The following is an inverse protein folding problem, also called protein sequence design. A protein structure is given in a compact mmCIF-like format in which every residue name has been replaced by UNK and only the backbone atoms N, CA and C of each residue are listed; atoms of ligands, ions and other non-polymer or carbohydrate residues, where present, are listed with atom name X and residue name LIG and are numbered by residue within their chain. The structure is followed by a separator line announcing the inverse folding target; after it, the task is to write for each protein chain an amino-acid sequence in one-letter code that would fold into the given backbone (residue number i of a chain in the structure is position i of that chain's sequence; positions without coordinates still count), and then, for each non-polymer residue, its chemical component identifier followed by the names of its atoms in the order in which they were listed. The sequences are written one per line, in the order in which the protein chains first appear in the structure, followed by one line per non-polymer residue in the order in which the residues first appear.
data_IF_414369349109
#
_entry.id   IF_414369349109
#
_cell.length_a   1.000
_cell.length_b   1.000
_cell.length_c   1.000
_cell.angle_alpha   90.00
_cell.angle_beta   90.00
_cell.angle_gamma   90.00
#
_symmetry.space_group_name_H-M   'P 1'
#
loop_
_entity.id
_entity.type
_entity.pdbx_description
1 polymer ?
#
# COMPACT_ATOMS: atom_id res chain seq x y z
N UNK A 1 -1.03 -36.97 -52.46
CA UNK A 1 -1.84 -35.45 -52.55
C UNK A 1 -1.84 -35.54 -50.73
N UNK A 2 -0.71 -35.13 -50.09
CA UNK A 2 -0.94 -34.92 -48.89
C UNK A 2 -1.06 -33.18 -48.19
N UNK A 3 -2.34 -32.92 -48.13
CA UNK A 3 -2.80 -32.00 -47.65
C UNK A 3 -2.30 -31.40 -46.36
N UNK A 4 -1.44 -30.68 -46.21
CA UNK A 4 -0.45 -29.96 -44.87
C UNK A 4 -1.45 -28.92 -44.76
N UNK A 5 -2.47 -29.48 -43.59
CA UNK A 5 -3.26 -28.46 -42.19
C UNK A 5 -2.57 -27.38 -41.46
N UNK A 6 -1.88 -26.06 -41.78
CA UNK A 6 -1.09 -25.37 -41.42
C UNK A 6 -1.92 -24.98 -40.24
N UNK A 7 -1.60 -25.04 -38.39
CA UNK A 7 -2.25 -24.89 -37.56
C UNK A 7 -1.77 -23.83 -36.84
N UNK A 8 -2.49 -22.77 -37.04
CA UNK A 8 -1.56 -21.50 -37.09
C UNK A 8 -1.78 -21.65 -35.58
N UNK A 9 -0.77 -21.62 -34.48
CA UNK A 9 -0.83 -20.73 -32.95
C UNK A 9 -0.80 -19.74 -32.98
N UNK A 10 -2.12 -19.15 -32.64
CA UNK A 10 -2.47 -17.78 -32.39
C UNK A 10 -1.59 -17.68 -30.70
N UNK A 11 -0.14 -17.45 -30.88
CA UNK A 11 0.33 -16.84 -29.55
C UNK A 11 -0.68 -15.45 -29.19
N UNK A 12 -1.29 -16.29 -28.20
CA UNK A 12 -2.40 -15.24 -27.74
C UNK A 12 -1.31 -14.37 -26.75
N UNK A 13 -0.74 -13.59 -27.23
CA UNK A 13 0.22 -12.38 -26.22
C UNK A 13 -1.04 -11.77 -25.42
N UNK A 14 -1.13 -12.36 -24.18
CA UNK A 14 -1.89 -11.85 -22.71
C UNK A 14 -1.17 -10.32 -22.62
N UNK A 15 -2.01 -9.68 -23.04
CA UNK A 15 -1.66 -8.27 -21.86
C UNK A 15 -1.02 -7.62 -20.70
N UNK A 16 0.29 -8.44 -20.59
CA UNK A 16 1.24 -8.58 -19.36
C UNK A 16 0.51 -6.94 -18.44
N UNK A 17 0.06 -7.00 -17.75
CA UNK A 17 -0.67 -5.81 -16.56
C UNK A 17 0.85 -5.71 -15.60
N UNK A 18 1.45 -4.80 -15.50
CA UNK A 18 2.76 -4.66 -14.84
C UNK A 18 2.22 -4.31 -13.48
N UNK A 19 0.71 -4.73 -13.00
CA UNK A 19 0.54 -3.94 -11.45
C UNK A 19 0.03 -5.24 -11.03
N UNK A 20 0.06 -4.58 -9.67
CA UNK A 20 -1.03 -5.38 -8.70
C UNK A 20 -1.53 -4.23 -7.40
N UNK A 21 -2.55 -4.97 -7.32
CA UNK A 21 -3.44 -4.40 -6.37
C UNK A 21 -3.18 -5.22 -4.88
N UNK A 22 -2.77 -3.76 -4.02
CA UNK A 22 -2.21 -3.93 -3.05
C UNK A 22 -3.36 -4.14 -1.72
N UNK A 23 -4.08 -5.28 -0.86
CA UNK A 23 -4.88 -4.54 -0.31
C UNK A 23 -4.39 -4.57 1.20
N UNK A 24 -4.83 -3.40 2.01
CA UNK A 24 -4.34 -3.20 3.44
C UNK A 24 -5.58 -3.63 4.26
N UNK A 25 -5.85 -4.17 5.23
CA UNK A 25 -7.00 -4.46 6.17
C UNK A 25 -6.00 -4.80 7.64
N UNK A 26 -7.05 -4.14 9.05
CA UNK A 26 -6.34 -4.40 9.80
C UNK A 26 -7.15 -5.50 11.02
N UNK A 27 -8.42 -5.24 11.04
CA UNK A 27 -9.35 -6.01 11.90
C UNK A 27 -10.37 -6.94 10.87
N UNK A 28 -9.94 -8.49 10.89
CA UNK A 28 -11.48 -8.68 10.75
C UNK A 28 -12.31 -9.68 11.81
N UNK A 29 -13.41 -8.69 12.14
CA UNK A 29 -14.26 -8.30 13.57
C UNK A 29 -15.38 -7.25 13.70
N UNK A 30 -16.49 -7.88 14.32
CA UNK A 30 -17.55 -7.19 14.45
C UNK A 30 -17.29 -6.65 16.00
N UNK A 31 -16.77 -6.99 16.28
CA UNK A 31 -17.09 -5.88 17.91
C UNK A 31 -15.39 -4.91 17.76
N UNK A 32 -14.51 -4.74 16.98
CA UNK A 32 -13.16 -4.12 17.06
C UNK A 32 -14.09 -2.36 15.89
N UNK A 33 -12.97 -1.26 16.58
CA UNK A 33 -13.89 -0.22 15.85
C UNK A 33 -13.57 0.15 14.26
N UNK A 34 -14.93 0.18 13.78
CA UNK A 34 -15.95 0.03 11.85
C UNK A 34 -14.62 0.60 11.44
N UNK A 35 -13.91 2.00 11.95
CA UNK A 35 -12.73 2.51 10.95
C UNK A 35 -11.64 1.62 10.60
N UNK A 36 -11.46 0.68 11.29
CA UNK A 36 -9.94 -0.20 10.82
C UNK A 36 -10.37 -1.53 10.90
N UNK A 37 -11.74 -1.75 10.79
CA UNK A 37 -12.35 -3.60 10.77
C UNK A 37 -13.13 -3.26 9.39
N UNK A 38 -13.00 -4.37 8.76
CA UNK A 38 -13.76 -5.15 8.65
C UNK A 38 -14.36 -6.49 8.76
N UNK A 39 -15.95 -6.54 8.55
CA UNK A 39 -16.69 -8.13 9.47
C UNK A 39 -16.64 -8.98 8.85
N UNK A 40 -16.83 -9.80 9.65
CA UNK A 40 -16.19 -11.71 9.05
C UNK A 40 -16.76 -12.14 7.79
N UNK A 41 -18.08 -11.52 7.68
CA UNK A 41 -18.98 -11.64 6.75
C UNK A 41 -18.50 -10.87 5.14
N UNK A 42 -18.24 -9.49 5.51
CA UNK A 42 -17.79 -8.97 4.53
C UNK A 42 -16.34 -9.02 3.82
N UNK A 43 -15.36 -9.66 4.98
CA UNK A 43 -14.23 -10.30 4.09
C UNK A 43 -14.33 -11.88 3.46
N UNK A 44 -15.41 -12.41 4.31
CA UNK A 44 -15.67 -14.11 3.12
C UNK A 44 -16.11 -13.39 2.21
N UNK A 45 -17.01 -12.70 1.67
CA UNK A 45 -18.05 -11.80 0.62
C UNK A 45 -16.43 -11.34 -0.39
N UNK A 46 -15.74 -10.74 -0.10
CA UNK A 46 -14.61 -9.98 -0.92
C UNK A 46 -13.60 -11.19 -1.33
N UNK A 47 -13.31 -12.03 -0.02
CA UNK A 47 -12.90 -13.49 -0.61
C UNK A 47 -13.20 -14.29 -1.75
N UNK A 48 -14.77 -14.43 -1.76
CA UNK A 48 -15.41 -15.25 -2.53
C UNK A 48 -15.56 -14.95 -4.10
N UNK A 49 -15.37 -13.45 -3.84
CA UNK A 49 -15.41 -12.50 -5.35
C UNK A 49 -14.22 -13.04 -5.84
N UNK A 50 -13.01 -12.85 -5.06
CA UNK A 50 -11.31 -13.07 -5.95
C UNK A 50 -11.19 -14.28 -6.27
N UNK A 51 -11.95 -15.41 -5.55
CA UNK A 51 -11.94 -16.59 -6.04
C UNK A 51 -12.67 -16.85 -7.19
N UNK A 52 -13.99 -16.43 -7.30
CA UNK A 52 -15.12 -16.64 -8.70
C UNK A 52 -14.20 -15.89 -10.07
N UNK A 53 -14.09 -14.58 -10.13
CA UNK A 53 -14.26 -13.79 -11.01
C UNK A 53 -12.12 -13.30 -11.23
N UNK A 54 -11.27 -14.21 -11.53
CA UNK A 54 -10.60 -15.12 -12.14
C UNK A 54 -9.19 -13.84 -11.55
N UNK A 55 -8.96 -13.60 -9.88
CA UNK A 55 -7.81 -13.40 -9.47
C UNK A 55 -7.01 -13.77 -9.28
N UNK A 56 -5.84 -13.34 -9.60
CA UNK A 56 -4.56 -13.90 -9.34
C UNK A 56 -4.10 -13.84 -7.93
N UNK A 57 -4.59 -13.91 -7.01
CA UNK A 57 -3.71 -13.70 -5.32
C UNK A 57 -2.99 -14.37 -5.03
N UNK A 58 -1.90 -13.87 -4.77
CA UNK A 58 -0.27 -14.23 -4.78
C UNK A 58 0.16 -13.54 -3.59
N UNK A 59 1.54 -14.08 -2.63
CA UNK A 59 2.13 -13.62 -1.70
C UNK A 59 2.71 -12.29 -2.04
N UNK A 60 3.03 -11.46 -0.57
CA UNK A 60 3.16 -9.88 -1.24
C UNK A 60 4.54 -9.86 -1.94
N UNK A 61 5.76 -10.90 -1.43
CA UNK A 61 7.12 -10.68 -1.90
C UNK A 61 6.87 -11.06 -3.02
N UNK A 62 6.37 -12.15 -3.94
CA UNK A 62 6.06 -12.29 -5.06
C UNK A 62 5.73 -10.94 -6.06
N UNK A 63 4.79 -9.64 -5.46
CA UNK A 63 4.50 -9.01 -6.38
C UNK A 63 6.14 -8.08 -6.02
N UNK A 64 6.74 -7.51 -4.81
CA UNK A 64 7.87 -7.14 -5.20
C UNK A 64 8.66 -7.44 -5.63
N UNK A 65 9.50 -9.12 -5.81
CA UNK A 65 10.61 -9.57 -6.86
C UNK A 65 10.05 -8.73 -8.42
N UNK A 66 8.74 -8.95 -8.60
CA UNK A 66 8.50 -8.73 -9.42
C UNK A 66 8.61 -7.12 -10.11
N UNK A 67 8.12 -6.44 -9.08
CA UNK A 67 8.22 -5.28 -9.63
C UNK A 67 9.64 -4.67 -9.77
N UNK A 68 10.86 -5.30 -8.44
CA UNK A 68 12.11 -4.97 -8.41
C UNK A 68 12.77 -5.25 -9.93
N UNK A 69 12.84 -7.01 -10.10
CA UNK A 69 12.65 -7.45 -11.55
C UNK A 69 12.03 -6.82 -12.90
N UNK A 70 11.63 -5.72 -12.80
CA UNK A 70 10.92 -5.45 -14.22
C UNK A 70 9.89 -6.39 -14.66
N UNK A 71 9.26 -7.59 -14.26
CA UNK A 71 8.88 -8.86 -14.82
C UNK A 71 7.49 -8.29 -14.75
N UNK A 72 7.00 -8.94 -15.72
CA UNK A 72 5.03 -8.53 -16.36
C UNK A 72 4.48 -9.58 -14.75
N UNK A 73 3.25 -8.79 -13.86
CA UNK A 73 2.63 -9.74 -13.34
C UNK A 73 1.03 -10.27 -14.33
N UNK A 74 0.90 -11.44 -14.30
CA UNK A 74 -0.68 -11.29 -14.57
C UNK A 74 -1.75 -10.30 -14.57
N UNK A 75 -3.09 -10.16 -14.96
CA UNK A 75 -3.91 -8.73 -15.16
C UNK A 75 -4.32 -9.29 -13.83
N UNK A 76 -5.31 -8.77 -13.21
CA UNK A 76 -5.37 -8.88 -11.86
C UNK A 76 -4.86 -9.92 -10.20
N UNK A 77 -3.71 -9.45 -10.65
CA UNK A 77 -2.56 -9.57 -9.38
C UNK A 77 -3.43 -8.85 -8.00
N UNK A 78 -3.63 -9.57 -7.18
CA UNK A 78 -3.54 -9.15 -5.72
C UNK A 78 -2.82 -9.52 -4.78
N UNK A 79 -2.32 -8.86 -3.80
CA UNK A 79 -1.68 -9.08 -2.95
C UNK A 79 -2.92 -9.17 -1.93
N UNK A 80 -2.86 -9.74 -0.54
CA UNK A 80 -3.65 -9.42 0.89
C UNK A 80 -2.86 -9.18 2.01
N UNK A 81 -3.00 -7.94 2.35
CA UNK A 81 -2.18 -7.51 3.81
C UNK A 81 -2.77 -7.03 4.72
N UNK A 82 -2.19 -7.56 6.26
CA UNK A 82 -2.58 -6.87 7.27
C UNK A 82 -1.87 -6.57 8.35
N UNK A 83 -2.10 -5.49 8.62
CA UNK A 83 -1.46 -4.66 9.64
C UNK A 83 -1.53 -5.12 11.13
N UNK A 84 -0.67 -4.46 12.01
CA UNK A 84 -1.06 -4.52 13.38
C UNK A 84 -0.88 -5.98 14.05
N UNK A 85 -1.12 -6.89 13.36
CA UNK A 85 -0.58 -8.16 14.30
C UNK A 85 -1.79 -8.51 15.57
N UNK A 86 -2.75 -8.53 14.84
CA UNK A 86 -4.14 -8.52 15.46
C UNK A 86 -4.85 -9.98 15.95
N UNK A 87 -5.39 -10.70 17.01
CA UNK A 87 -5.41 -12.00 16.80
C UNK A 87 -7.06 -11.97 16.09
N UNK A 88 -7.69 -11.00 15.74
CA UNK A 88 -8.51 -11.51 14.49
C UNK A 88 -8.25 -11.89 13.54
N UNK A 89 -7.26 -11.61 12.74
CA UNK A 89 -6.52 -12.56 11.40
C UNK A 89 -6.85 -13.81 12.06
N UNK A 90 -5.98 -14.54 12.74
CA UNK A 90 -5.80 -16.13 13.39
C UNK A 90 -6.97 -16.68 13.50
N UNK A 91 -7.93 -15.74 14.17
CA UNK A 91 -9.12 -16.77 14.89
C UNK A 91 -10.26 -16.47 13.31
N UNK A 92 -9.63 -15.75 12.45
CA UNK A 92 -11.23 -15.27 11.83
C UNK A 92 -11.01 -15.30 10.13
N UNK A 93 -9.69 -14.44 9.97
CA UNK A 93 -9.25 -14.10 8.94
C UNK A 93 -8.39 -15.74 7.88
N UNK A 94 -7.62 -15.69 8.71
CA UNK A 94 -6.68 -16.97 8.39
C UNK A 94 -7.74 -18.39 8.13
N UNK A 95 -8.47 -19.37 8.84
CA UNK A 95 -9.03 -19.78 8.57
C UNK A 95 -10.30 -19.50 7.00
N UNK A 96 -10.87 -18.42 6.69
CA UNK A 96 -11.32 -18.20 5.62
C UNK A 96 -10.56 -18.25 4.58
N UNK A 97 -8.85 -17.34 4.52
CA UNK A 97 -8.27 -17.27 3.25
C UNK A 97 -7.37 -18.86 2.83
N UNK A 98 -7.32 -19.80 4.18
CA UNK A 98 -7.36 -20.93 3.95
C UNK A 98 -8.47 -21.65 3.09
N UNK A 99 -9.28 -21.66 3.05
CA UNK A 99 -10.69 -22.25 2.19
C UNK A 99 -10.26 -22.24 0.68
N UNK A 100 -9.89 -20.73 0.56
CA UNK A 100 -9.42 -20.46 -1.09
C UNK A 100 -8.15 -20.70 -1.30
N UNK A 101 -7.20 -20.95 -0.58
CA UNK A 101 -5.70 -20.96 -0.76
C UNK A 101 -4.93 -19.74 -0.88
N UNK A 102 -5.40 -19.16 -0.50
CA UNK A 102 -5.37 -17.37 -0.61
C UNK A 102 -3.91 -16.98 0.21
N UNK A 103 -2.72 -16.93 -0.28
CA UNK A 103 -1.46 -16.13 0.39
C UNK A 103 -1.94 -14.61 1.26
N UNK A 104 -0.79 -14.56 2.15
CA UNK A 104 -1.28 -12.86 2.60
C UNK A 104 0.11 -12.89 3.52
N UNK A 105 0.02 -11.23 3.84
CA UNK A 105 1.34 -10.91 4.45
C UNK A 105 0.90 -10.43 6.15
N UNK A 106 1.14 -10.33 7.20
CA UNK A 106 1.45 -10.06 8.15
C UNK A 106 2.28 -9.04 8.48
N UNK A 107 2.28 -7.73 9.12
CA UNK A 107 2.67 -6.51 8.96
C UNK A 107 2.69 -6.76 10.88
N UNK A 108 4.01 -6.55 11.42
CA UNK A 108 3.78 -6.78 12.84
C UNK A 108 4.53 -6.07 13.49
N UNK A 109 3.64 -5.08 14.72
CA UNK A 109 4.81 -4.46 15.63
C UNK A 109 4.99 -5.38 16.73
N UNK A 110 6.05 -5.09 17.19
CA UNK A 110 6.71 -6.19 18.32
C UNK A 110 6.58 -5.75 19.55
N UNK A 111 6.92 -4.78 20.11
CA UNK A 111 6.38 -4.34 21.59
C UNK A 111 4.83 -4.36 22.12
N UNK A 112 3.82 -4.48 21.17
CA UNK A 112 2.58 -4.62 22.07
C UNK A 112 2.10 -6.43 22.21
N UNK A 113 3.48 -7.37 20.99
CA UNK A 113 3.07 -8.73 21.28
C UNK A 113 4.03 -8.72 22.46
N UNK A 114 5.18 -8.15 22.78
CA UNK A 114 6.05 -8.90 23.83
C UNK A 114 5.08 -7.92 25.25
N UNK A 115 4.65 -7.06 25.53
CA UNK A 115 3.46 -6.86 26.31
C UNK A 115 2.06 -7.32 26.97
N UNK A 116 1.74 -8.06 25.73
CA UNK A 116 0.80 -9.07 25.82
C UNK A 116 -0.41 -8.28 25.90
N UNK A 117 -0.46 -7.47 24.97
CA UNK A 117 -1.85 -7.16 24.87
C UNK A 117 -2.94 -7.30 24.10
N UNK A 118 -4.13 -8.09 24.73
CA UNK A 118 -5.08 -8.81 24.77
C UNK A 118 -6.16 -8.73 23.54
N UNK A 119 -5.50 -7.92 22.46
CA UNK A 119 -5.85 -7.89 21.15
C UNK A 119 -4.84 -8.48 19.80
N UNK A 120 -3.72 -8.37 20.76
CA UNK A 120 -2.43 -8.50 20.10
C UNK A 120 -2.13 -10.39 19.73
N UNK A 121 -2.08 -10.48 18.56
CA UNK A 121 -1.29 -12.03 18.23
C UNK A 121 0.14 -12.46 19.17
N UNK A 122 0.11 -13.52 19.75
CA UNK A 122 1.08 -14.42 20.26
C UNK A 122 2.06 -14.37 19.25
N UNK A 123 3.50 -14.48 20.00
CA UNK A 123 4.49 -15.18 19.04
C UNK A 123 4.45 -16.67 18.24
N UNK A 124 3.76 -17.41 19.17
CA UNK A 124 2.61 -18.90 18.97
C UNK A 124 1.85 -19.03 18.08
N UNK A 125 1.24 -18.17 17.91
CA UNK A 125 0.33 -17.81 16.68
C UNK A 125 0.52 -17.66 15.28
N UNK A 126 1.71 -16.47 15.78
CA UNK A 126 2.64 -16.19 14.42
C UNK A 126 2.92 -17.23 13.85
N UNK A 127 4.61 -17.61 14.58
CA UNK A 127 5.24 -19.17 14.22
C UNK A 127 3.72 -20.11 13.59
N UNK A 128 2.94 -20.36 14.23
CA UNK A 128 1.52 -21.41 13.47
C UNK A 128 1.21 -20.74 12.15
N UNK A 129 1.10 -19.44 12.18
CA UNK A 129 0.55 -18.65 10.87
C UNK A 129 1.48 -19.06 9.36
N UNK A 130 2.94 -18.44 10.17
CA UNK A 130 4.58 -18.86 9.25
C UNK A 130 4.20 -19.97 8.62
N UNK A 131 4.28 -21.34 9.50
CA UNK A 131 3.91 -22.64 9.09
C UNK A 131 2.98 -23.25 8.53
N UNK A 132 1.85 -22.28 8.28
CA UNK A 132 0.95 -22.66 7.36
C UNK A 132 1.05 -21.55 6.10
N UNK A 133 2.19 -20.99 6.06
CA UNK A 133 2.55 -20.08 4.57
C UNK A 133 1.98 -18.34 4.53
N UNK A 134 1.43 -18.36 5.85
CA UNK A 134 1.40 -16.97 6.07
C UNK A 134 3.13 -16.17 6.09
N UNK A 135 3.03 -14.70 5.02
CA UNK A 135 4.04 -14.63 5.29
C UNK A 135 4.36 -13.13 6.93
N UNK A 136 5.47 -13.04 7.49
CA UNK A 136 5.29 -12.32 8.37
C UNK A 136 6.31 -11.20 8.58
N UNK A 137 5.97 -9.61 8.36
CA UNK A 137 6.42 -8.42 7.86
C UNK A 137 6.93 -7.60 8.90
N UNK A 138 7.78 -6.47 8.67
CA UNK A 138 7.52 -5.65 10.03
C UNK A 138 6.84 -4.64 9.73
N UNK A 139 6.07 -3.86 11.06
CA UNK A 139 5.39 -2.53 11.17
C UNK A 139 5.79 -1.90 12.61
N UNK A 140 7.50 -1.68 12.37
CA UNK A 140 8.07 -1.24 13.05
C UNK A 140 8.32 -1.86 14.56
N UNK A 141 8.30 -1.00 15.46
CA UNK A 141 8.57 -2.10 17.19
C UNK A 141 7.66 -1.37 17.56
N UNK A 142 7.09 -0.32 17.73
CA UNK A 142 5.93 -0.14 18.90
C UNK A 142 4.54 0.70 18.07
N UNK A 143 4.73 0.42 16.84
CA UNK A 143 3.46 0.99 15.99
C UNK A 143 3.64 2.91 16.33
N UNK A 144 5.30 3.52 16.81
CA UNK A 144 5.35 4.48 16.53
C UNK A 144 4.76 5.40 15.30
N UNK A 145 4.72 6.72 15.40
CA UNK A 145 4.69 7.39 14.27
C UNK A 145 6.15 8.02 14.13
N UNK A 146 6.67 7.30 12.79
CA UNK A 146 8.06 7.26 12.20
C UNK A 146 7.98 8.89 12.12
N UNK A 147 7.34 9.85 11.97
CA UNK A 147 8.23 11.09 11.37
C UNK A 147 8.04 11.70 12.85
N UNK A 148 7.90 11.65 13.72
CA UNK A 148 7.85 12.58 15.27
C UNK A 148 8.79 12.04 16.03
N UNK A 149 9.25 13.12 16.28
CA UNK A 149 10.57 13.53 16.74
C UNK A 149 9.97 13.38 18.24
N UNK A 150 11.04 12.36 19.29
CA UNK A 150 10.71 13.15 21.14
C UNK A 150 10.88 14.91 21.84
N UNK A 151 10.38 14.96 22.57
CA UNK A 151 11.35 16.09 23.22
C UNK A 151 12.82 16.00 23.21
N UNK A 152 13.34 17.37 22.97
CA UNK A 152 14.43 17.28 22.66
C UNK A 152 15.66 16.55 22.09
N UNK A 153 15.02 15.69 20.90
CA UNK A 153 15.59 14.65 19.84
C UNK A 153 16.10 15.32 18.39
N UNK A 154 17.65 15.76 18.72
CA UNK A 154 18.32 15.64 17.14
C UNK A 154 17.55 15.03 15.68
N UNK A 155 17.67 15.28 15.02
CA UNK A 155 17.64 15.02 13.37
C UNK A 155 18.07 13.15 13.27
N UNK A 156 19.12 13.38 14.13
CA UNK A 156 20.37 12.32 13.59
C UNK A 156 19.69 11.36 15.03
N UNK A 157 19.85 11.71 15.93
CA UNK A 157 18.60 10.25 17.03
C UNK A 157 17.43 10.14 16.48
N UNK A 158 16.74 10.99 16.79
CA UNK A 158 15.50 10.37 15.80
C UNK A 158 15.64 9.47 14.58
N UNK A 159 16.27 10.00 13.75
CA UNK A 159 16.65 8.65 12.67
C UNK A 159 17.10 7.33 13.00
N UNK A 160 17.97 7.65 13.87
CA UNK A 160 19.09 6.45 14.61
C UNK A 160 17.86 5.34 15.25
N UNK A 161 17.22 6.15 16.03
CA UNK A 161 16.12 5.81 16.99
C UNK A 161 15.18 4.53 16.27
N UNK A 162 14.76 5.34 15.05
CA UNK A 162 13.78 4.85 14.23
C UNK A 162 14.27 3.63 13.18
N UNK A 163 15.94 3.74 12.55
CA UNK A 163 16.35 2.49 12.38
C UNK A 163 16.93 1.52 13.30
N UNK A 164 17.03 1.69 14.37
CA UNK A 164 17.27 0.84 15.51
C UNK A 164 15.92 -0.13 15.48
N UNK A 165 14.42 0.66 16.25
CA UNK A 165 13.62 0.35 16.29
C UNK A 165 12.81 -1.33 14.77
N UNK A 166 13.24 -0.35 13.42
CA UNK A 166 13.01 -1.18 12.34
C UNK A 166 13.91 -2.45 12.39
N UNK A 167 15.07 -2.24 12.31
CA UNK A 167 15.91 -3.30 12.29
C UNK A 167 15.62 -4.35 13.68
N UNK A 168 15.33 -3.94 14.86
CA UNK A 168 15.35 -4.99 16.11
C UNK A 168 14.04 -5.35 15.36
N UNK A 169 12.67 -5.10 14.95
CA UNK A 169 11.71 -5.64 14.49
C UNK A 169 12.07 -7.04 13.43
N UNK A 170 12.48 -6.69 12.41
CA UNK A 170 13.39 -7.40 11.72
C UNK A 170 13.74 -8.78 12.49
N UNK A 171 15.17 -8.31 12.90
CA UNK A 171 15.50 -9.03 14.00
C UNK A 171 14.64 -10.00 14.70
N UNK A 172 13.60 -9.53 15.33
CA UNK A 172 13.03 -10.63 16.32
C UNK A 172 11.73 -11.18 15.18
N UNK A 173 11.71 -10.74 14.48
CA UNK A 173 10.66 -11.45 13.01
C UNK A 173 11.49 -12.65 13.02
N UNK A 174 12.98 -12.50 12.25
CA UNK A 174 13.91 -13.61 11.61
C UNK A 174 14.00 -14.45 12.83
N UNK A 175 14.16 -14.14 14.19
CA UNK A 175 14.53 -15.56 15.07
C UNK A 175 13.36 -16.12 15.35
N UNK A 176 12.10 -15.51 14.89
CA UNK A 176 10.99 -16.61 15.61
C UNK A 176 10.61 -17.22 14.69
N UNK A 177 10.57 -16.60 13.57
CA UNK A 177 9.91 -17.36 12.08
C UNK A 177 10.78 -18.17 11.40
N UNK A 178 12.08 -17.22 11.43
CA UNK A 178 12.92 -17.92 9.91
C UNK A 178 13.09 -16.51 8.84
N UNK A 179 11.69 -15.76 8.65
CA UNK A 179 11.20 -15.06 7.47
C UNK A 179 12.53 -13.54 7.79
N UNK A 180 12.85 -13.32 6.37
CA UNK A 180 13.80 -12.25 6.27
C UNK A 180 13.33 -11.76 4.88
N UNK A 181 12.22 -11.05 4.90
CA UNK A 181 11.80 -10.51 4.01
C UNK A 181 11.69 -9.35 3.66
N UNK A 182 12.24 -8.46 4.75
CA UNK A 182 12.77 -7.11 4.42
C UNK A 182 10.99 -6.03 3.98
N UNK A 183 10.50 -6.55 4.40
CA UNK A 183 9.23 -5.67 3.97
C UNK A 183 8.68 -4.49 4.51
N UNK A 184 8.41 -3.33 4.61
CA UNK A 184 7.92 -2.37 6.01
C UNK A 184 6.59 -1.76 5.90
N UNK A 185 5.92 -2.00 6.48
CA UNK A 185 4.70 -1.04 6.41
C UNK A 185 4.74 -0.30 7.25
N UNK A 186 4.38 1.16 6.71
CA UNK A 186 4.74 2.07 7.92
C UNK A 186 3.16 2.35 8.74
N UNK A 187 3.56 2.46 9.94
CA UNK A 187 2.56 2.95 10.65
C UNK A 187 2.20 4.39 10.32
N UNK A 188 0.33 4.09 10.78
CA UNK A 188 -0.35 5.52 10.01
C UNK A 188 -0.28 5.66 8.94
N UNK A 189 0.75 5.01 8.16
CA UNK A 189 1.26 5.35 6.49
C UNK A 189 2.07 6.47 6.87
N UNK A 190 3.18 7.07 7.29
CA UNK A 190 4.04 8.06 7.74
C UNK A 190 5.25 7.52 7.69
N UNK A 191 5.56 8.58 6.60
CA UNK A 191 7.02 8.71 6.08
C UNK A 191 7.31 10.14 5.40
N UNK A 192 8.66 9.98 5.41
CA UNK A 192 9.56 11.29 4.71
C UNK A 192 10.38 10.43 3.59
N UNK A 193 11.72 11.44 3.18
CA UNK A 193 12.50 11.16 2.60
C UNK A 193 13.68 10.34 3.46
N UNK A 194 13.75 11.17 4.60
CA UNK A 194 15.19 10.45 5.25
C UNK A 194 14.79 8.92 5.52
N UNK A 195 13.74 8.67 6.30
CA UNK A 195 13.06 7.09 6.47
C UNK A 195 13.39 6.42 5.24
N UNK A 196 13.02 6.92 3.92
CA UNK A 196 12.72 6.44 2.35
C UNK A 196 14.27 6.06 2.59
N UNK A 197 15.19 6.78 2.17
CA UNK A 197 16.61 6.95 2.25
C UNK A 197 17.37 5.56 2.85
N UNK A 198 16.70 5.94 4.23
CA UNK A 198 17.18 4.85 5.41
C UNK A 198 17.28 3.50 4.64
N UNK A 199 15.78 3.31 4.89
CA UNK A 199 15.17 1.90 4.39
C UNK A 199 16.04 1.36 3.09
N UNK A 200 16.36 2.41 1.90
CA UNK A 200 16.92 1.70 1.18
C UNK A 200 18.32 1.53 1.08
N UNK A 201 19.13 2.14 1.45
CA UNK A 201 19.83 1.82 2.01
C UNK A 201 20.44 0.02 2.76
N UNK A 202 19.22 -0.31 3.50
CA UNK A 202 19.03 -1.22 4.20
C UNK A 202 18.62 -2.39 3.33
N UNK A 203 17.60 -2.12 2.07
CA UNK A 203 17.19 -3.02 1.19
C UNK A 203 15.90 -3.33 1.34
N UNK A 204 14.95 -2.31 2.17
CA UNK A 204 13.98 -2.73 2.50
C UNK A 204 12.81 -2.01 1.30
N UNK A 205 11.74 -3.35 1.19
CA UNK A 205 10.89 -2.36 0.39
C UNK A 205 9.70 -2.06 1.65
N UNK A 206 8.67 -0.83 1.41
CA UNK A 206 8.09 -0.75 2.51
C UNK A 206 6.57 0.03 1.26
N UNK A 207 5.39 0.06 2.58
CA UNK A 207 4.66 0.33 1.87
C UNK A 207 3.85 1.57 2.94
N UNK A 208 3.06 2.39 1.90
CA UNK A 208 2.19 3.90 2.45
C UNK A 208 0.68 2.83 2.41
N UNK A 209 -0.17 4.33 2.81
CA UNK A 209 -1.61 3.91 2.75
C UNK A 209 -2.18 4.58 1.79
N UNK A 210 -1.31 5.62 0.73
CA UNK A 210 -1.77 6.10 -0.33
C UNK A 210 -2.60 5.00 -1.17
N UNK A 211 -3.82 5.17 -2.00
CA UNK A 211 -4.25 4.64 -3.11
C UNK A 211 -3.94 4.30 -4.19
N UNK A 212 -3.59 2.98 -4.45
CA UNK A 212 -3.51 3.10 -6.05
C UNK A 212 -2.79 1.49 -6.45
N UNK A 213 -2.59 0.88 -7.56
CA UNK A 213 -1.75 -0.44 -7.99
C UNK A 213 -0.46 -0.04 -7.89
N UNK A 214 0.06 -1.06 -7.12
CA UNK A 214 1.63 -1.03 -7.54
C UNK A 214 2.20 -1.80 -8.40
N UNK A 215 3.42 -1.32 -9.21
CA UNK A 215 4.17 -1.62 -10.52
C UNK A 215 5.66 -0.82 -10.81
N UNK A 216 5.94 -1.10 -12.09
CA UNK A 216 7.27 -0.57 -12.40
C UNK A 216 7.74 0.82 -12.27
N UNK A 217 6.52 1.83 -12.32
CA UNK A 217 6.48 2.92 -12.19
C UNK A 217 6.13 3.74 -10.41
N UNK A 218 6.19 2.60 -9.44
CA UNK A 218 6.39 3.32 -8.25
C UNK A 218 7.23 2.94 -7.57
N UNK A 219 7.60 4.20 -6.37
CA UNK A 219 8.96 3.65 -5.61
C UNK A 219 8.75 2.56 -4.60
N UNK A 220 10.30 1.63 -4.62
CA UNK A 220 9.69 0.31 -3.86
C UNK A 220 9.99 1.08 -2.41
N UNK A 221 10.20 2.12 -2.18
CA UNK A 221 10.34 2.64 -0.67
C UNK A 221 8.30 2.95 -0.13
N UNK A 222 8.12 3.29 -1.16
CA UNK A 222 6.65 4.24 -1.15
C UNK A 222 5.20 3.27 -2.32
N UNK A 223 5.48 1.84 -1.87
CA UNK A 223 4.22 1.04 -2.61
C UNK A 223 3.42 1.40 -2.34
N UNK A 224 1.99 1.44 -2.80
CA UNK A 224 0.20 2.41 -2.46
C UNK A 224 -0.20 0.91 -2.30
N UNK A 225 -0.93 1.17 -1.13
CA UNK A 225 -1.97 -0.04 -0.90
C UNK A 225 -3.14 0.75 -0.77
N UNK A 226 -4.57 -0.17 -0.96
CA UNK A 226 -5.90 0.03 -0.93
C UNK A 226 -6.31 -0.45 0.94
N UNK A 227 -6.85 0.28 1.19
CA UNK A 227 -7.21 0.35 2.77
C UNK A 227 -8.60 -0.17 2.30
N UNK A 228 -9.25 -1.27 3.17
CA UNK A 228 -10.17 -1.47 3.29
C UNK A 228 -10.57 -2.29 4.62
N UNK A 229 -11.55 -1.25 5.07
CA UNK A 229 -11.99 -0.93 6.12
C UNK A 229 -13.50 0.13 6.36
N UNK A 230 -13.81 -0.50 7.33
CA UNK A 230 -15.33 1.01 7.40
C UNK A 230 -16.32 1.33 6.12
N UNK A 231 -16.27 2.30 5.51
CA UNK A 231 -16.61 2.45 4.73
C UNK A 231 -16.36 2.20 3.11
N UNK A 232 -15.14 1.63 3.73
CA UNK A 232 -14.14 0.96 2.29
C UNK A 232 -14.41 -0.25 1.92
N UNK A 233 -14.93 -0.95 3.22
CA UNK A 233 -15.14 -2.35 2.82
C UNK A 233 -16.22 -3.01 1.98
N UNK A 234 -17.19 -1.46 1.78
CA UNK A 234 -17.96 -1.65 1.10
C UNK A 234 -17.54 -2.66 -0.57
N UNK A 235 -18.33 -3.87 -0.62
CA UNK A 235 -17.23 -4.70 -2.07
C UNK A 235 -17.59 -3.91 -3.18
N UNK A 236 -18.74 -2.96 -3.63
CA UNK A 236 -19.23 -2.55 -5.10
C UNK A 236 -18.30 -1.35 -5.11
N UNK A 237 -17.74 -0.56 -4.11
CA UNK A 237 -17.10 0.26 -4.25
C UNK A 237 -15.35 -0.27 -4.53
N UNK A 238 -15.57 -1.28 -3.72
CA UNK A 238 -13.86 -2.42 -3.83
C UNK A 238 -13.75 -2.81 -5.24
N UNK A 239 -14.40 -3.46 -5.85
CA UNK A 239 -14.70 -3.74 -7.12
C UNK A 239 -13.95 -2.85 -8.66
N UNK A 240 -13.56 -1.35 -8.49
CA UNK A 240 -13.50 -0.78 -9.01
C UNK A 240 -11.57 -0.63 -8.71
N UNK A 241 -11.64 -0.55 -7.79
CA UNK A 241 -10.03 -0.25 -6.69
C UNK A 241 -9.24 -2.29 -7.18
N UNK A 242 -10.34 -2.87 -7.63
CA UNK A 242 -9.04 -4.31 -7.51
C UNK A 242 -8.84 -3.74 -9.37
N UNK A 243 -9.51 -3.21 -10.04
CA UNK A 243 -9.24 -2.99 -10.95
C UNK A 243 -8.32 -2.08 -11.76
N UNK A 244 -7.39 -1.48 -10.82
CA UNK A 244 -6.69 -0.14 -11.11
C UNK A 244 -5.09 -0.58 -11.40
N UNK A 245 -4.97 -0.11 -12.43
CA UNK A 245 -3.65 0.30 -12.78
C UNK A 245 -2.76 1.32 -12.26
N UNK A 246 -1.18 0.93 -12.50
CA UNK A 246 0.19 1.73 -11.59
C UNK A 246 0.28 2.39 -12.46
N UNK A 247 -0.11 3.80 -12.49
CA UNK A 247 -0.28 5.13 -12.99
C UNK A 247 1.12 5.12 -13.80
N UNK A 248 1.53 5.40 -15.16
CA UNK A 248 2.68 5.08 -15.65
C UNK A 248 3.56 6.77 -15.19
N UNK A 249 3.99 6.85 -14.12
CA UNK A 249 4.35 8.02 -13.80
C UNK A 249 6.21 8.36 -13.93
N UNK A 250 6.43 8.86 -14.83
CA UNK A 250 7.65 9.10 -15.24
C UNK A 250 8.76 9.66 -14.13
N UNK A 251 8.29 10.61 -13.62
CA UNK A 251 8.92 11.48 -12.65
C UNK A 251 7.66 12.54 -12.11
N UNK A 252 8.17 12.59 -10.96
CA UNK A 252 7.46 14.26 -9.70
C UNK A 252 8.05 14.97 -9.45
N UNK A 253 7.75 16.08 -9.01
CA UNK A 253 7.79 17.26 -7.95
C UNK A 253 7.36 16.90 -6.82
N UNK A 254 8.24 17.36 -5.60
CA UNK A 254 7.71 17.30 -4.19
C UNK A 254 7.22 15.93 -3.55
N UNK A 255 8.28 14.77 -4.14
CA UNK A 255 7.41 13.34 -3.60
C UNK A 255 7.74 12.95 -1.91
N UNK A 256 8.16 13.98 -1.34
CA UNK A 256 8.38 13.87 0.29
C UNK A 256 6.68 14.29 0.62
N UNK A 257 6.35 13.38 1.64
CA UNK A 257 4.77 13.44 2.21
C UNK A 257 5.44 14.14 3.08
N UNK A 258 5.94 14.56 3.91
CA UNK A 258 5.96 15.57 5.19
C UNK A 258 6.07 16.80 4.76
N UNK A 259 5.45 17.66 4.72
CA UNK A 259 5.51 19.07 4.58
C UNK A 259 5.98 19.78 5.05
N UNK A 260 7.40 20.65 4.36
CA UNK A 260 8.25 22.21 5.33
C UNK A 260 6.97 23.30 5.82
N UNK A 261 7.10 23.01 7.31
CA UNK A 261 6.58 23.99 8.29
C UNK A 261 6.37 25.52 7.37
N UNK A 262 4.89 25.87 6.99
CA UNK A 262 4.34 26.85 6.80
C UNK A 262 4.02 26.62 4.93
N UNK A 263 4.28 25.41 4.75
CA UNK A 263 3.95 25.12 3.14
C UNK A 263 2.87 24.30 3.12
N UNK A 264 1.81 24.50 3.50
CA UNK A 264 0.48 23.93 3.65
C UNK A 264 -0.17 23.56 1.97
N UNK A 265 0.19 24.46 1.08
CA UNK A 265 -0.28 23.60 0.02
C UNK A 265 0.49 23.25 -1.18
N UNK A 266 0.92 22.10 -1.14
CA UNK A 266 1.65 21.77 -1.83
C UNK A 266 1.53 21.85 -3.52
N UNK A 267 2.25 22.14 -4.32
CA UNK A 267 2.39 21.71 -6.01
C UNK A 267 2.95 20.83 -6.19
N UNK A 268 2.49 19.79 -6.98
CA UNK A 268 3.30 18.39 -7.75
C UNK A 268 3.14 18.57 -9.31
N UNK A 269 4.07 18.63 -9.83
CA UNK A 269 4.23 18.48 -11.41
C UNK A 269 4.30 17.42 -11.58
N UNK A 270 3.21 16.39 -12.41
CA UNK A 270 4.12 15.04 -12.24
C UNK A 270 3.82 14.92 -14.04
N UNK A 271 4.74 14.23 -14.45
CA UNK A 271 5.04 13.55 -16.02
C UNK A 271 4.47 12.32 -15.98
N UNK A 272 3.71 11.94 -17.20
CA UNK A 272 3.14 10.89 -17.40
C UNK A 272 3.52 10.07 -19.06
N UNK A 273 3.98 8.75 -18.87
CA UNK A 273 3.88 7.88 -20.26
C UNK A 273 2.24 8.14 -20.53
N UNK A 274 2.18 9.19 -21.45
CA UNK A 274 0.82 8.66 -22.41
C UNK A 274 0.26 7.86 -23.23
N UNK A 275 0.87 6.86 -23.65
CA UNK A 275 0.79 5.91 -24.40
C UNK A 275 -0.63 5.62 -24.11
N UNK A 276 -1.29 5.03 -23.01
CA UNK A 276 -2.33 4.29 -22.99
C UNK A 276 -3.53 5.69 -21.88
N UNK A 277 -3.17 6.74 -22.11
CA UNK A 277 -3.72 7.38 -20.75
C UNK A 277 -4.94 8.46 -21.81
N UNK A 278 -6.01 8.59 -21.22
CA UNK A 278 -6.84 9.96 -21.46
C UNK A 278 -6.69 10.62 -21.01
N UNK A 279 -5.95 12.14 -21.36
CA UNK A 279 -5.33 12.55 -20.43
C UNK A 279 -7.32 14.15 -20.40
N UNK A 280 -7.72 13.62 -21.19
CA UNK A 280 -8.70 14.54 -21.59
C UNK A 280 -9.88 14.58 -19.93
N UNK A 281 -9.27 13.12 -19.67
CA UNK A 281 -10.41 12.54 -18.63
C UNK A 281 -9.71 12.49 -17.16
N UNK A 282 -8.57 12.79 -17.13
CA UNK A 282 -7.73 12.55 -15.74
C UNK A 282 -8.36 13.54 -14.92
N UNK A 283 -8.69 13.29 -13.99
CA UNK A 283 -9.26 14.38 -12.63
C UNK A 283 -8.25 14.02 -11.22
N UNK A 284 -8.05 15.17 -10.21
CA UNK A 284 -7.92 14.83 -9.37
C UNK A 284 -8.33 15.29 -8.06
N UNK A 285 -8.34 14.60 -6.94
CA UNK A 285 -9.18 14.56 -6.09
C UNK A 285 -8.12 15.19 -5.03
N UNK A 286 -8.47 16.24 -4.15
CA UNK A 286 -7.81 16.92 -2.80
C UNK A 286 -8.61 16.63 -2.04
N UNK A 287 -8.14 16.04 -0.88
CA UNK A 287 -8.69 15.92 0.57
C UNK A 287 -8.94 16.82 1.40
N UNK A 288 -10.57 16.92 1.08
CA UNK A 288 -11.51 17.91 2.09
C UNK A 288 -11.48 19.08 0.99
N UNK A 289 -11.45 18.94 -0.05
CA UNK A 289 -11.33 19.71 -1.18
C UNK A 289 -11.93 19.91 -2.52
N UNK A 290 -12.11 18.26 -2.59
CA UNK A 290 -13.14 17.76 -3.57
C UNK A 290 -12.45 17.56 -5.20
N UNK A 291 -12.92 17.22 -6.20
CA UNK A 291 -12.51 17.07 -7.18
C UNK A 291 -12.04 18.23 -8.15
N UNK A 292 -10.83 18.38 -8.81
CA UNK A 292 -10.17 19.52 -9.43
C UNK A 292 -9.51 18.78 -10.48
N UNK A 293 -9.50 19.83 -11.94
CA UNK A 293 -9.17 19.00 -13.02
C UNK A 293 -7.83 19.72 -12.85
N UNK A 294 -6.82 18.97 -13.31
CA UNK A 294 -4.84 19.57 -13.46
C UNK A 294 -4.58 20.33 -14.13
N UNK A 295 -3.60 20.86 -14.16
CA UNK A 295 -3.60 22.16 -14.94
C UNK A 295 -2.23 21.44 -15.71
N UNK A 296 -2.49 21.39 -17.22
CA UNK A 296 -1.87 20.70 -18.22
C UNK A 296 -0.80 22.12 -18.19
N UNK A 297 0.82 21.59 -18.19
CA UNK A 297 2.01 22.43 -18.42
C UNK A 297 2.52 22.12 -20.17
N UNK A 298 2.60 20.67 -20.52
CA UNK A 298 2.84 19.89 -21.59
C UNK A 298 2.11 18.98 -21.75
N UNK A 299 1.97 18.18 -22.73
CA UNK A 299 1.06 17.39 -23.40
C UNK A 299 1.42 15.99 -22.69
N UNK A 300 2.49 15.42 -21.83
CA UNK A 300 2.44 14.62 -20.81
C UNK A 300 2.78 15.27 -19.64
N UNK A 301 2.85 16.67 -19.17
CA UNK A 301 2.87 16.73 -17.59
C UNK A 301 1.92 17.53 -17.30
N UNK A 302 1.51 17.43 -16.05
CA UNK A 302 0.52 18.34 -15.63
C UNK A 302 0.72 18.71 -13.89
N UNK A 303 0.37 19.83 -13.51
CA UNK A 303 0.48 20.45 -12.36
C UNK A 303 -1.01 20.01 -11.32
N UNK A 304 -0.96 20.00 -10.30
CA UNK A 304 -2.16 20.27 -9.11
C UNK A 304 -1.72 20.42 -7.95
N UNK A 305 -2.49 21.70 -7.62
CA UNK A 305 -2.40 22.33 -5.86
C UNK A 305 -3.24 22.70 -5.72
N UNK A 306 -3.18 22.39 -4.02
CA UNK A 306 -4.58 22.45 -2.44
C UNK A 306 -4.79 24.02 -2.96
N UNK A 307 -5.83 24.60 -2.89
CA UNK A 307 -6.69 26.02 -2.84
C UNK A 307 -6.17 27.03 -1.81
N UNK A 308 -6.78 25.88 -0.46
CA UNK A 308 -6.64 26.24 0.88
C UNK A 308 -5.62 25.05 1.73
N UNK A 309 -5.17 25.80 2.62
CA UNK A 309 -4.12 24.67 3.25
C UNK A 309 -4.87 23.48 3.52
N UNK A 310 -4.18 22.47 3.30
CA UNK A 310 -4.35 20.80 4.05
C UNK A 310 -4.81 21.16 5.64
N UNK A 311 -5.54 20.29 6.14
CA UNK A 311 -5.69 19.98 7.28
C UNK A 311 -4.26 19.77 7.85
N UNK A 312 -4.13 19.77 9.47
CA UNK A 312 -2.96 19.50 10.06
C UNK A 312 -3.47 17.81 10.28
N UNK A 313 -2.13 16.85 9.98
CA UNK A 313 -2.14 15.33 10.41
C UNK A 313 -2.29 15.00 8.89
N UNK A 314 -2.89 14.01 8.32
CA UNK A 314 -2.27 13.15 7.00
C UNK A 314 -3.79 13.93 6.33
N UNK A 315 -3.29 14.01 4.63
CA UNK A 315 -4.24 14.10 3.45
C UNK A 315 -3.38 13.73 2.10
N UNK A 316 -4.66 13.96 1.14
CA UNK A 316 -3.59 13.21 -0.02
C UNK A 316 -4.26 13.75 -1.33
N UNK A 317 -3.35 13.65 -1.94
CA UNK A 317 -3.91 14.00 -3.57
C UNK A 317 -3.74 12.88 -4.17
N UNK A 318 -5.65 12.68 -5.17
CA UNK A 318 -5.63 11.20 -5.57
C UNK A 318 -6.06 11.64 -7.13
N UNK A 319 -5.38 11.15 -7.94
CA UNK A 319 -5.46 11.80 -9.43
C UNK A 319 -5.61 10.35 -10.08
N UNK A 320 -6.92 10.19 -10.81
CA UNK A 320 -7.46 8.87 -11.80
C UNK A 320 -7.29 9.28 -13.25
N UNK A 321 -7.26 8.19 -13.93
CA UNK A 321 -7.17 8.44 -15.80
C UNK A 321 -7.82 7.17 -16.24
N UNK A 322 -8.83 7.29 -17.09
CA UNK A 322 -8.95 6.06 -17.83
C UNK A 322 -7.93 5.75 -18.65
N UNK A 323 -7.75 4.20 -18.79
CA UNK A 323 -7.02 3.52 -19.68
C UNK A 323 -7.66 3.98 -21.25
N UNK A 324 -6.78 3.89 -22.37
CA UNK A 324 -7.74 4.11 -23.69
C UNK A 324 -7.52 2.74 -24.21
N UNK A 325 -6.83 1.81 -23.77
CA UNK A 325 -7.14 0.29 -24.75
C UNK A 325 -7.55 -0.95 -23.08
N UNK A 326 -7.82 -0.17 -22.00
CA UNK A 326 -8.31 -0.97 -20.86
C UNK A 326 -9.62 -0.33 -20.45
N UNK A 327 -10.86 -1.23 -20.07
CA UNK A 327 -11.87 -0.76 -19.28
C UNK A 327 -11.71 -0.79 -17.93
N UNK A 328 -10.37 -0.02 -17.56
CA UNK A 328 -9.84 0.45 -15.98
C UNK A 328 -9.63 2.14 -16.14
N UNK A 329 -8.89 2.19 -14.84
CA UNK A 329 -8.55 3.56 -14.39
C UNK A 329 -6.70 2.93 -13.78
N UNK A 330 -6.31 3.94 -14.48
CA UNK A 330 -4.86 4.16 -13.89
C UNK A 330 -4.86 4.96 -12.55
N UNK A 331 -4.42 4.88 -11.65
CA UNK A 331 -4.74 5.78 -10.72
C UNK A 331 -3.19 5.87 -9.68
N UNK A 332 -3.35 7.28 -9.25
CA UNK A 332 -1.57 7.94 -8.99
C UNK A 332 -2.37 8.65 -7.50
N UNK A 333 -1.77 8.65 -6.05
CA UNK A 333 -2.07 8.84 -4.82
C UNK A 333 -0.66 9.27 -4.42
N UNK A 334 -0.20 10.72 -3.93
CA UNK A 334 0.26 11.35 -2.83
C UNK A 334 -0.16 11.73 -2.05
N UNK A 335 0.26 10.82 -0.79
CA UNK A 335 0.08 11.40 0.36
C UNK A 335 1.07 12.50 1.04
N UNK A 336 0.26 13.01 1.63
CA UNK A 336 0.96 14.62 2.44
C UNK A 336 0.13 14.18 4.44
N UNK A 337 1.73 14.87 4.78
CA UNK A 337 1.67 15.18 6.31
C UNK A 337 1.94 16.44 6.94
N UNK A 338 1.37 16.87 7.81
CA UNK A 338 1.44 18.30 8.51
C UNK A 338 1.06 18.51 9.86
N UNK A 339 2.13 18.64 11.04
CA UNK A 339 1.60 19.32 12.32
C UNK A 339 0.69 20.42 12.26
N UNK A 340 0.15 20.64 13.21
CA UNK A 340 -0.58 21.98 13.43
C UNK A 340 0.17 23.21 13.29
N UNK A 341 -0.35 24.49 12.91
CA UNK A 341 0.04 25.66 12.47
C UNK A 341 1.68 26.03 13.49
N UNK A 342 1.47 25.63 15.06
CA UNK A 342 2.21 25.78 16.18
C UNK A 342 3.11 24.63 15.93
N UNK A 343 3.35 23.81 15.23
CA UNK A 343 4.71 22.73 15.04
C UNK A 343 3.90 20.99 15.94
N UNK A 344 3.21 21.87 16.19
CA UNK A 344 2.33 20.16 17.38
C UNK A 344 1.85 19.27 16.15
N UNK A 345 2.00 18.35 16.90
CA UNK A 345 1.33 16.82 16.03
C UNK A 345 0.01 16.69 16.65
N UNK A 346 -1.02 16.06 15.79
CA UNK A 346 -2.46 15.79 16.16
C UNK A 346 -2.14 14.40 17.36
N UNK A 347 -2.84 14.81 18.27
CA UNK A 347 -2.62 13.99 19.74
C UNK A 347 -4.04 12.72 19.12
N UNK A 348 -3.43 11.40 18.47
CA UNK A 348 -4.36 10.27 17.97
C UNK A 348 -4.87 9.49 19.14
#
# INVERSE_FOLDING_TARGET
MVKNVLLALLALTGFSAHAAVILQYHHVSDSTPAVTSVTPAQFKEQMQYLAENNFNVVPLSTVVESIKAKKALPAKTIAITFDDGYRSIANTAHPILKQYKFPYTLFVSVEPILKEYGEMMSWQQLITLSNEGAEIANHSWGHEHLIRKNADETDEQWLARIEENILRTEAEIVKATGQNLKMLAYPYGEYNQQIEDMLDKHGFVAFGQQSGAAGPYSPLTALPRFPVAGVYADLNSLKVKLHSLNMPVISQTNSDPQLPQGQWRPEIKVTLDMSDINASQLMCFIQGQGAKKPNWISDNQFSIQAELDLPAGRSRYNCTAPSKSKGSYYWFSQPWIRPKSNGQWIAE
#
